data_IF_934225545132
#
_entry.id   IF_934225545132
#
_cell.length_a   1.000
_cell.length_b   1.000
_cell.length_c   1.000
_cell.angle_alpha   90.00
_cell.angle_beta   90.00
_cell.angle_gamma   90.00
#
_symmetry.space_group_name_H-M   'P 1'
#
loop_
_entity.id
_entity.type
_entity.pdbx_description
1 polymer ?
#
# COMPACT_ATOMS: atom_id res chain seq x y z
N UNK A 1 3.19 22.32 6.51
CA UNK A 1 3.44 21.75 5.01
C UNK A 1 2.48 22.01 4.24
N UNK A 2 2.10 22.87 2.95
CA UNK A 2 0.84 22.92 2.37
C UNK A 2 0.83 21.60 1.49
N UNK A 3 -0.26 20.86 1.03
CA UNK A 3 -0.32 20.13 0.81
C UNK A 3 -0.13 19.75 -0.67
N UNK A 4 0.04 20.77 -1.80
CA UNK A 4 0.79 20.55 -2.91
C UNK A 4 2.16 20.49 -3.03
N UNK A 5 2.79 21.40 -1.55
CA UNK A 5 4.27 20.77 -1.61
C UNK A 5 4.64 19.54 -1.20
N UNK A 6 3.60 18.69 -0.12
CA UNK A 6 3.90 17.47 0.28
C UNK A 6 3.68 16.92 -0.74
N UNK A 7 3.09 16.66 -1.19
CA UNK A 7 2.32 16.03 -2.94
C UNK A 7 3.70 15.67 -3.43
N UNK A 8 4.17 17.04 -4.21
CA UNK A 8 5.19 17.11 -4.90
C UNK A 8 6.46 16.42 -4.36
N UNK A 9 6.98 16.94 -2.95
CA UNK A 9 8.04 15.70 -2.39
C UNK A 9 7.56 14.25 -2.37
N UNK A 10 6.52 13.80 -1.94
CA UNK A 10 6.13 12.66 -2.25
C UNK A 10 6.60 12.00 -3.72
N UNK A 11 6.09 12.98 -4.97
CA UNK A 11 6.41 11.99 -6.21
C UNK A 11 7.49 12.05 -6.66
N UNK A 12 8.30 13.45 -6.42
CA UNK A 12 9.56 13.41 -6.73
C UNK A 12 11.05 12.18 -6.18
N UNK A 13 9.81 11.54 -4.59
CA UNK A 13 10.51 10.44 -4.55
C UNK A 13 10.51 8.99 -5.32
N UNK A 14 8.78 9.10 -5.02
CA UNK A 14 8.42 7.97 -6.02
C UNK A 14 9.23 7.66 -7.13
N UNK A 15 9.40 8.77 -8.19
CA UNK A 15 10.00 8.87 -9.38
C UNK A 15 11.48 8.18 -9.55
N UNK A 16 12.58 8.32 -8.07
CA UNK A 16 13.41 7.63 -7.87
C UNK A 16 13.13 6.33 -7.43
N UNK A 17 12.25 5.34 -6.59
CA UNK A 17 12.35 4.37 -6.19
C UNK A 17 11.33 3.68 -7.00
N UNK A 18 10.50 4.01 -6.80
CA UNK A 18 8.79 3.43 -7.93
C UNK A 18 8.56 3.78 -9.46
N UNK A 19 9.09 4.75 -10.46
CA UNK A 19 8.77 5.74 -11.19
C UNK A 19 7.54 4.77 -12.43
N UNK A 20 7.14 3.53 -12.03
CA UNK A 20 5.94 2.69 -12.60
C UNK A 20 4.51 3.32 -11.79
N UNK A 21 4.55 3.92 -10.94
CA UNK A 21 3.57 4.82 -10.22
C UNK A 21 3.07 5.68 -10.75
N UNK A 22 4.07 6.83 -11.28
CA UNK A 22 3.56 7.93 -12.50
C UNK A 22 2.94 8.04 -13.27
N UNK A 23 2.61 6.20 -13.79
CA UNK A 23 1.78 6.51 -14.86
C UNK A 23 0.46 6.49 -14.40
N UNK A 24 0.24 6.12 -13.25
CA UNK A 24 -1.46 6.77 -12.64
C UNK A 24 -1.69 7.64 -11.96
N UNK A 25 -0.91 8.11 -11.90
CA UNK A 25 -0.77 9.72 -10.67
C UNK A 25 -2.40 10.66 -10.93
N UNK A 26 -3.27 10.74 -10.22
CA UNK A 26 -4.58 11.28 -10.53
C UNK A 26 -4.58 12.62 -9.35
N UNK A 27 -4.48 13.46 -9.93
CA UNK A 27 -4.81 14.51 -8.85
C UNK A 27 -5.90 15.21 -8.65
N UNK A 28 -5.79 15.61 -7.11
CA UNK A 28 -7.16 16.13 -6.68
C UNK A 28 -7.19 17.74 -6.27
N UNK A 29 -8.12 18.50 -6.08
CA UNK A 29 -8.70 19.80 -5.87
C UNK A 29 -7.51 20.15 -5.21
N UNK A 30 -7.14 19.73 -4.07
CA UNK A 30 -6.73 20.34 -2.94
C UNK A 30 -4.92 19.66 -2.81
N UNK A 31 -4.42 19.60 -4.14
CA UNK A 31 -3.10 19.22 -4.65
C UNK A 31 -2.57 17.42 -4.13
N UNK A 32 -3.61 16.92 -3.38
CA UNK A 32 -3.26 15.68 -3.19
C UNK A 32 -3.19 14.84 -3.97
N UNK A 33 -2.71 14.05 -4.37
CA UNK A 33 -2.96 12.74 -5.30
C UNK A 33 -2.99 11.37 -5.03
N UNK A 34 -3.46 10.73 -5.96
CA UNK A 34 -3.56 8.99 -5.84
C UNK A 34 -2.81 8.24 -7.04
N UNK A 35 -1.88 7.17 -7.07
CA UNK A 35 -2.03 6.53 -7.64
C UNK A 35 -1.66 5.04 -7.50
N UNK A 36 -1.87 3.98 -8.59
CA UNK A 36 -2.05 2.84 -7.94
C UNK A 36 -1.32 1.95 -9.40
N UNK A 37 -1.04 0.70 -8.45
CA UNK A 37 -0.64 -0.66 -9.56
C UNK A 37 -1.13 -1.71 -9.08
N UNK A 38 -1.54 -1.89 -10.46
CA UNK A 38 -2.14 -3.65 -10.06
C UNK A 38 -1.41 -4.98 -10.47
N UNK A 39 -1.07 -5.85 -9.35
CA UNK A 39 -0.26 -6.84 -10.04
C UNK A 39 -0.57 -7.66 -11.34
N UNK A 40 -0.17 -8.53 -11.83
CA UNK A 40 0.12 -9.41 -13.02
C UNK A 40 -1.09 -9.79 -13.05
N UNK A 41 -1.34 -10.87 -12.17
CA UNK A 41 -3.06 -11.33 -12.34
C UNK A 41 -4.31 -10.39 -12.04
N UNK A 42 -4.31 -9.68 -11.81
CA UNK A 42 -5.34 -8.74 -11.60
C UNK A 42 -5.86 -9.06 -10.25
N UNK A 43 -5.49 -9.65 -9.65
CA UNK A 43 -6.31 -10.03 -8.04
C UNK A 43 -6.29 -9.01 -7.22
N UNK A 44 -5.20 -8.50 -6.95
CA UNK A 44 -5.13 -6.55 -6.29
C UNK A 44 -4.45 -6.04 -6.53
N UNK A 45 -4.14 -4.59 -6.39
CA UNK A 45 -3.61 -3.66 -6.20
C UNK A 45 -3.00 -2.71 -5.50
N UNK A 46 -1.36 -2.41 -5.56
CA UNK A 46 -1.15 -1.61 -4.15
C UNK A 46 -1.60 -0.11 -4.93
N UNK A 47 -1.55 0.86 -3.37
CA UNK A 47 -2.06 1.94 -3.80
C UNK A 47 -1.53 3.16 -3.21
N UNK A 48 -1.03 4.71 -3.90
CA UNK A 48 -0.57 5.20 -2.25
C UNK A 48 -1.45 6.97 -2.63
N UNK A 49 -1.38 7.62 -1.42
CA UNK A 49 -2.43 8.37 -1.73
C UNK A 49 -1.66 9.57 -1.10
N UNK A 50 -1.89 10.64 -0.72
CA UNK A 50 -0.83 11.74 -0.59
C UNK A 50 -2.16 12.85 0.74
N UNK A 51 -3.33 12.35 1.18
CA UNK A 51 -4.07 13.73 1.40
C UNK A 51 -3.89 13.90 2.94
N UNK A 52 -4.17 14.39 3.25
CA UNK A 52 -3.70 15.59 4.93
C UNK A 52 -2.84 15.53 5.29
N UNK A 53 -1.49 15.84 3.93
CA UNK A 53 -0.32 15.90 4.09
C UNK A 53 0.20 14.69 4.85
N UNK A 54 -0.13 13.80 4.55
CA UNK A 54 0.75 12.24 4.83
C UNK A 54 0.47 11.26 3.34
N UNK A 55 1.06 9.87 3.55
CA UNK A 55 1.28 8.93 2.36
C UNK A 55 0.21 8.06 3.47
N UNK A 56 -0.64 7.74 2.49
CA UNK A 56 -0.96 6.33 3.17
C UNK A 56 -0.71 5.75 2.21
N UNK A 57 -0.30 4.17 2.12
CA UNK A 57 -0.32 3.01 1.35
C UNK A 57 -1.16 1.83 1.73
N UNK A 58 -1.59 1.62 0.56
CA UNK A 58 -2.79 0.28 0.73
C UNK A 58 -2.73 -0.73 -0.21
N UNK A 59 -3.60 -1.49 0.26
CA UNK A 59 -3.75 -2.85 -0.95
C UNK A 59 -5.33 -2.87 -1.26
N UNK A 60 -5.79 -3.06 -2.62
CA UNK A 60 -6.84 -3.06 -3.03
C UNK A 60 -7.23 -4.60 -3.84
N UNK A 61 -8.30 -5.15 -3.25
CA UNK A 61 -8.87 -6.65 -4.06
C UNK A 61 -9.33 -6.11 -5.28
N UNK A 62 -9.68 -7.11 -6.13
CA UNK A 62 -10.18 -6.78 -7.19
C UNK A 62 -11.58 -6.64 -7.14
N UNK A 63 -12.13 -6.61 -6.34
CA UNK A 63 -13.65 -6.51 -6.13
C UNK A 63 -14.39 -4.47 -5.47
N UNK A 64 -12.97 -3.95 -5.59
CA UNK A 64 -12.48 -2.41 -4.98
C UNK A 64 -12.41 -2.53 -3.08
N UNK A 65 -12.09 -3.39 -2.61
CA UNK A 65 -11.91 -3.09 -0.86
C UNK A 65 -10.66 -2.91 -0.95
N UNK A 66 -10.64 -1.69 -0.41
CA UNK A 66 -8.95 -1.11 -0.33
C UNK A 66 -9.16 -0.53 1.57
N UNK A 67 -9.65 -1.16 2.32
CA UNK A 67 -9.65 -0.91 3.92
C UNK A 67 -8.27 -1.37 4.12
N UNK A 68 -7.53 -2.29 4.09
CA UNK A 68 -6.26 -2.88 4.10
C UNK A 68 -5.56 -1.53 4.07
N UNK A 69 -4.86 -0.54 4.97
CA UNK A 69 -3.79 0.35 4.67
C UNK A 69 -3.39 0.57 6.01
N UNK A 70 -2.29 1.59 5.62
CA UNK A 70 -1.45 2.14 7.09
C UNK A 70 -1.14 3.90 6.33
N UNK A 71 -1.09 4.69 7.77
CA UNK A 71 -0.96 5.64 7.15
C UNK A 71 0.63 6.31 7.81
N UNK A 72 1.29 6.89 7.51
CA UNK A 72 2.61 7.26 7.41
C UNK A 72 2.66 9.16 7.44
N UNK A 73 2.18 9.54 8.72
CA UNK A 73 2.46 11.20 8.96
C UNK A 73 3.81 11.25 9.22
N UNK A 74 3.57 13.09 9.10
CA UNK A 74 4.98 13.59 9.60
C UNK A 74 4.74 14.41 10.21
N UNK A 75 4.69 13.98 11.83
CA UNK A 75 4.87 14.91 12.72
C UNK A 75 6.23 15.39 13.15
N UNK A 76 6.39 16.30 12.54
CA UNK A 76 7.39 17.32 13.09
C UNK A 76 9.35 16.49 13.00
N UNK A 77 9.07 15.72 11.72
CA UNK A 77 10.50 14.75 10.93
C UNK A 77 10.42 15.39 9.73
N UNK A 78 11.99 15.20 9.06
CA UNK A 78 12.17 14.98 7.61
C UNK A 78 11.66 14.68 6.64
N UNK A 79 10.79 14.59 5.95
CA UNK A 79 10.05 13.64 5.26
C UNK A 79 10.40 12.47 4.57
N UNK A 80 11.73 12.37 5.10
CA UNK A 80 12.78 11.30 4.62
C UNK A 80 12.11 9.87 4.99
N UNK A 81 12.53 9.86 6.51
CA UNK A 81 11.87 8.38 7.27
C UNK A 81 10.50 7.80 6.64
N UNK A 82 9.49 8.74 6.78
CA UNK A 82 8.30 8.02 6.62
C UNK A 82 8.28 7.62 5.00
N UNK A 83 9.16 8.40 4.11
CA UNK A 83 9.40 7.68 2.48
C UNK A 83 9.99 6.72 2.60
N UNK A 84 11.22 6.24 3.19
CA UNK A 84 12.22 5.24 3.53
C UNK A 84 11.25 4.28 4.10
N UNK A 85 10.34 4.57 4.93
CA UNK A 85 9.59 3.62 5.22
C UNK A 85 8.61 2.89 4.25
N UNK A 86 7.34 4.44 3.51
CA UNK A 86 7.09 3.30 2.38
C UNK A 86 7.72 3.05 1.24
N UNK A 87 8.72 3.16 1.27
CA UNK A 87 9.85 2.53 0.02
C UNK A 87 9.89 1.33 0.77
N UNK A 88 10.11 0.92 2.09
CA UNK A 88 10.59 -0.29 2.28
C UNK A 88 9.77 -1.51 2.30
N UNK A 89 8.28 -0.65 2.59
CA UNK A 89 6.50 -1.65 2.90
C UNK A 89 6.80 -1.84 1.66
N UNK A 90 6.81 -0.94 0.20
CA UNK A 90 6.53 -1.20 -1.37
C UNK A 90 7.34 -2.58 -1.08
N UNK A 91 8.90 -2.70 -1.03
CA UNK A 91 9.81 -3.34 -1.19
C UNK A 91 9.44 -4.89 -0.21
N UNK A 92 8.99 -4.80 0.53
CA UNK A 92 8.11 -5.84 1.46
C UNK A 92 7.16 -6.95 0.11
N UNK A 93 6.27 -5.76 0.40
CA UNK A 93 5.10 -6.40 -1.15
C UNK A 93 5.85 -7.01 -2.62
N UNK A 94 6.65 -5.90 -2.90
CA UNK A 94 7.31 -6.76 -4.36
C UNK A 94 8.47 -7.94 -4.18
N UNK A 95 8.67 -8.30 -2.98
CA UNK A 95 9.28 -9.21 -2.44
C UNK A 95 8.56 -10.21 -2.07
N UNK A 96 7.81 -10.31 -1.86
CA UNK A 96 6.68 -11.58 -1.22
C UNK A 96 6.92 -11.73 -0.13
N UNK A 97 7.41 -11.09 0.90
CA UNK A 97 7.84 -10.84 2.08
C UNK A 97 6.25 -10.51 2.99
N UNK A 98 6.00 -9.22 2.95
CA UNK A 98 4.41 -8.93 3.19
C UNK A 98 3.52 -9.22 2.28
N UNK A 99 2.22 -10.18 2.19
CA UNK A 99 1.43 -10.80 1.60
C UNK A 99 0.24 -10.05 2.03
N UNK A 100 -0.75 -10.10 0.42
CA UNK A 100 -2.09 -9.69 0.94
C UNK A 100 -3.31 -11.03 1.18
N UNK A 101 -3.37 -10.85 2.33
CA UNK A 101 -4.82 -11.74 2.88
C UNK A 101 -6.00 -11.40 2.88
N UNK A 102 -6.92 -12.75 2.49
CA UNK A 102 -8.11 -12.59 3.46
C UNK A 102 -8.86 -13.96 3.94
N UNK A 103 -9.53 -13.15 4.81
CA UNK A 103 -9.84 -14.12 5.76
C UNK A 103 -11.66 -14.12 5.22
N UNK A 104 -12.47 -15.24 5.30
CA UNK A 104 -14.16 -15.47 5.18
C UNK A 104 -14.26 -14.63 6.66
N UNK A 105 -14.11 -14.57 7.54
CA UNK A 105 -14.44 -14.03 8.77
C UNK A 105 -14.36 -12.40 9.17
N UNK A 106 -12.56 -12.12 8.78
CA UNK A 106 -11.94 -10.87 9.29
C UNK A 106 -11.59 -9.76 7.85
N UNK A 107 -12.21 -10.02 6.77
CA UNK A 107 -12.35 -9.59 5.83
C UNK A 107 -10.47 -9.62 5.22
N UNK A 108 -10.25 -8.41 4.52
CA UNK A 108 -8.45 -8.46 4.46
C UNK A 108 -8.04 -7.59 5.28
N UNK A 109 -6.52 -8.26 5.26
CA UNK A 109 -5.33 -7.28 5.88
C UNK A 109 -3.96 -8.12 5.08
N UNK A 110 -3.14 -7.76 5.56
CA UNK A 110 -1.53 -8.33 5.33
C UNK A 110 -1.38 -8.60 6.31
N UNK A 111 -0.24 -10.23 6.09
CA UNK A 111 0.84 -10.55 6.72
C UNK A 111 1.93 -10.68 6.27
N UNK A 112 3.45 -10.92 6.92
CA UNK A 112 4.68 -10.93 6.55
C UNK A 112 4.79 -12.18 7.37
N UNK A 113 4.04 -12.94 8.22
CA UNK A 113 4.33 -14.08 9.16
C UNK A 113 2.68 -15.52 8.61
N UNK A 114 3.09 -15.92 7.77
CA UNK A 114 2.12 -17.01 7.18
C UNK A 114 1.32 -17.91 8.25
N UNK A 115 2.44 -18.41 8.87
CA UNK A 115 2.44 -19.22 10.00
C UNK A 115 1.58 -19.06 11.38
N UNK A 116 2.01 -17.66 11.75
CA UNK A 116 1.32 -17.02 13.16
C UNK A 116 -0.31 -17.30 12.26
N UNK A 117 -0.44 -16.33 11.21
CA UNK A 117 -1.73 -16.16 10.55
C UNK A 117 -2.84 -17.50 10.29
N UNK A 118 -1.91 -18.24 10.07
CA UNK A 118 -2.87 -19.77 9.92
C UNK A 118 -2.86 -20.39 11.66
N UNK A 119 -2.42 -20.06 12.48
CA UNK A 119 -2.58 -20.40 13.70
C UNK A 119 -3.24 -20.26 14.79
N UNK A 120 -3.52 -18.95 13.96
CA UNK A 120 -5.24 -17.66 14.45
C UNK A 120 -6.43 -18.02 13.99
N UNK A 121 -6.06 -18.81 12.97
CA UNK A 121 -7.70 -19.22 12.03
C UNK A 121 -8.32 -20.32 12.88
N UNK A 122 -9.89 -19.77 13.05
CA UNK A 122 -11.26 -20.74 13.26
C UNK A 122 -11.17 -21.30 13.13
N UNK A 123 -11.60 -22.46 13.01
CA UNK A 123 -12.49 -24.12 12.88
C UNK A 123 -13.06 -23.81 11.60
N UNK A 124 -13.83 -22.58 10.90
CA UNK A 124 -14.69 -22.58 9.97
C UNK A 124 -13.97 -21.30 9.26
N UNK A 125 -12.88 -20.89 9.24
CA UNK A 125 -12.31 -19.75 8.71
C UNK A 125 -11.44 -20.43 7.20
N UNK A 126 -11.77 -19.44 6.45
CA UNK A 126 -10.36 -19.53 5.33
C UNK A 126 -9.95 -18.28 5.18
N UNK A 127 -8.44 -19.08 4.69
CA UNK A 127 -7.92 -17.65 4.58
C UNK A 127 -7.02 -17.66 3.18
N UNK A 128 -6.83 -17.26 2.25
CA UNK A 128 -6.67 -17.00 0.83
C UNK A 128 -5.05 -16.04 0.90
N UNK A 129 -4.21 -16.32 0.52
CA UNK A 129 -3.09 -15.09 0.40
C UNK A 129 -2.89 -14.85 -1.12
N UNK A 130 -2.66 -13.78 -1.90
CA UNK A 130 -2.18 -13.15 -2.55
C UNK A 130 -0.49 -13.01 -2.44
N UNK A 131 0.02 -13.47 -3.77
CA UNK A 131 1.76 -12.53 -3.66
C UNK A 131 1.53 -11.80 -4.98
N UNK A 132 2.81 -10.90 -5.08
CA UNK A 132 2.81 -9.99 -5.94
C UNK A 132 3.59 -10.82 -7.16
N UNK A 133 4.12 -11.83 -7.33
CA UNK A 133 4.93 -12.14 -8.61
C UNK A 133 4.60 -13.49 -8.75
N UNK A 134 3.30 -13.93 -8.14
CA UNK A 134 2.99 -15.10 -8.73
C UNK A 134 2.19 -15.36 -9.91
N UNK A 135 2.95 -15.61 -11.30
CA UNK A 135 2.27 -16.08 -12.04
C UNK A 135 1.47 -17.41 -12.45
#
# INVERSE_FOLDING_TARGET
MEQDAFSNIVRAYISKVHPIFLESISYQADGSFDCTLKNAKGEFSVWIATYNSEVTLGLQAADGNSDCHTHMSFYGEKPTEQLEAMKNHLEKIFSNKLLFMQSSLSGYSWTDNIEHALKKMKKNESIKFFKWDES
#
